data_IF_984810549449
#
_entry.id   IF_984810549449
#
_cell.length_a   1.000
_cell.length_b   1.000
_cell.length_c   1.000
_cell.angle_alpha   90.00
_cell.angle_beta   90.00
_cell.angle_gamma   90.00
#
_symmetry.space_group_name_H-M   'P 1'
#
loop_
_entity.id
_entity.type
_entity.pdbx_description
1 polymer ?
#
# COMPACT_ATOMS: atom_id res chain seq x y z
N UNK A 1 30.21 36.74 -15.81
CA UNK A 1 28.94 37.18 -15.15
C UNK A 1 27.75 37.41 -15.86
N UNK A 2 27.12 36.12 -16.07
CA UNK A 2 25.13 36.63 -16.30
C UNK A 2 24.93 35.38 -15.11
N UNK A 3 24.06 36.01 -14.11
CA UNK A 3 24.08 35.08 -12.91
C UNK A 3 21.74 35.13 -13.35
N UNK A 4 21.86 34.09 -13.02
CA UNK A 4 20.01 34.44 -12.34
C UNK A 4 18.89 34.08 -13.76
N UNK A 5 18.13 32.97 -13.98
CA UNK A 5 16.83 32.85 -14.15
C UNK A 5 15.98 31.49 -13.43
N UNK A 6 17.12 30.64 -12.53
CA UNK A 6 16.15 29.75 -11.59
C UNK A 6 15.46 29.85 -11.02
N UNK A 7 13.85 30.76 -11.36
CA UNK A 7 13.10 30.66 -10.36
C UNK A 7 12.05 31.25 -11.64
N UNK A 8 10.50 30.85 -11.51
CA UNK A 8 10.07 29.73 -10.52
C UNK A 8 9.09 29.06 -10.95
N UNK A 9 8.68 27.92 -10.66
CA UNK A 9 7.13 26.66 -11.47
C UNK A 9 6.23 26.83 -9.92
N UNK A 10 6.41 27.96 -9.14
CA UNK A 10 5.36 27.81 -8.69
C UNK A 10 4.02 28.29 -8.48
N UNK A 11 4.46 29.26 -9.79
CA UNK A 11 3.11 30.22 -10.05
C UNK A 11 1.74 29.67 -11.04
N UNK A 12 2.61 28.83 -11.86
CA UNK A 12 1.94 28.20 -12.48
C UNK A 12 -0.23 27.41 -12.31
N UNK A 13 0.51 27.10 -10.83
CA UNK A 13 -0.83 26.35 -10.31
C UNK A 13 -1.75 27.54 -9.11
N UNK A 14 -1.78 28.90 -9.10
CA UNK A 14 -2.22 29.71 -8.03
C UNK A 14 -3.17 30.32 -8.99
N UNK A 15 -3.47 29.94 -10.05
CA UNK A 15 -4.72 31.28 -11.23
C UNK A 15 -5.82 30.44 -11.06
N UNK A 16 -6.47 29.49 -11.03
CA UNK A 16 -8.07 28.94 -11.11
C UNK A 16 -8.59 28.73 -10.30
N UNK A 17 -9.56 29.76 -10.28
CA UNK A 17 -10.78 29.77 -9.08
C UNK A 17 -11.31 28.19 -9.43
N UNK A 18 -11.33 27.99 -8.17
CA UNK A 18 -11.93 26.40 -7.44
C UNK A 18 -13.79 26.33 -7.37
N UNK A 19 -13.85 26.37 -8.83
CA UNK A 19 -15.48 25.78 -8.61
C UNK A 19 -15.71 25.04 -10.38
N UNK A 20 -15.59 23.87 -9.91
CA UNK A 20 -16.25 22.51 -10.79
C UNK A 20 -16.31 21.31 -10.04
N UNK A 21 -17.50 21.11 -9.42
CA UNK A 21 -17.65 19.43 -9.31
C UNK A 21 -16.68 18.31 -8.91
N UNK A 22 -16.27 17.87 -7.57
CA UNK A 22 -16.06 16.75 -7.76
C UNK A 22 -15.06 15.46 -8.66
N UNK A 23 -13.66 15.55 -8.25
CA UNK A 23 -12.87 14.57 -8.35
C UNK A 23 -12.83 13.24 -7.44
N UNK A 24 -13.69 12.72 -7.14
CA UNK A 24 -14.19 11.76 -6.08
C UNK A 24 -12.59 11.03 -6.19
N UNK A 25 -11.82 10.76 -6.68
CA UNK A 25 -10.54 10.00 -6.55
C UNK A 25 -9.49 10.25 -6.02
N UNK A 26 -9.61 11.67 -5.91
CA UNK A 26 -7.60 12.29 -5.35
C UNK A 26 -7.72 12.00 -3.94
N UNK A 27 -8.92 12.56 -3.90
CA UNK A 27 -9.30 12.39 -1.80
C UNK A 27 -9.03 11.51 -1.15
N UNK A 28 -9.57 10.06 -1.91
CA UNK A 28 -9.16 8.99 -1.29
C UNK A 28 -7.89 8.44 -0.98
N UNK A 29 -6.93 9.08 -1.73
CA UNK A 29 -5.61 8.59 -1.59
C UNK A 29 -5.41 9.64 -0.49
N UNK A 30 -5.63 10.66 0.04
CA UNK A 30 -4.96 11.71 0.54
C UNK A 30 -4.74 11.31 1.55
N UNK A 31 -5.77 10.61 2.49
CA UNK A 31 -6.06 9.61 3.79
C UNK A 31 -5.15 8.70 3.92
N UNK A 32 -5.01 7.85 3.17
CA UNK A 32 -4.56 6.86 3.15
C UNK A 32 -2.91 6.29 3.30
N UNK A 33 -1.88 7.72 2.24
CA UNK A 33 -0.58 7.49 2.11
C UNK A 33 0.04 8.57 2.35
N UNK A 34 -0.41 9.22 3.37
CA UNK A 34 -0.33 10.92 4.05
C UNK A 34 0.61 11.65 3.00
N UNK A 35 -0.06 11.88 1.77
CA UNK A 35 0.78 12.67 0.86
C UNK A 35 0.64 13.74 0.77
N UNK A 36 1.53 14.53 0.96
CA UNK A 36 1.18 16.29 0.71
C UNK A 36 1.04 16.72 -0.57
N UNK A 37 0.23 17.47 -0.29
CA UNK A 37 -0.42 18.93 -1.47
C UNK A 37 0.55 18.75 -2.28
N UNK A 38 1.78 19.46 -1.81
CA UNK A 38 3.31 19.72 -2.62
C UNK A 38 3.63 18.54 -3.73
N UNK A 39 3.31 17.47 -3.18
CA UNK A 39 3.49 16.04 -4.02
C UNK A 39 2.55 15.36 -4.95
N UNK A 40 1.69 16.56 -5.43
CA UNK A 40 0.51 16.28 -6.21
C UNK A 40 0.54 16.78 -7.25
N UNK A 41 1.04 18.08 -6.87
CA UNK A 41 1.09 19.62 -7.83
C UNK A 41 2.75 19.61 -8.78
N UNK A 42 3.78 18.88 -8.71
CA UNK A 42 4.45 18.77 -9.52
C UNK A 42 5.11 16.94 -10.14
N UNK A 43 5.28 17.22 -11.26
CA UNK A 43 6.01 16.15 -11.91
C UNK A 43 7.20 15.30 -11.48
N UNK A 44 8.09 16.21 -11.01
CA UNK A 44 9.34 16.04 -10.44
C UNK A 44 9.45 15.92 -8.78
N UNK A 45 8.34 16.20 -8.32
CA UNK A 45 8.14 15.59 -6.73
C UNK A 45 7.16 14.35 -6.87
N UNK A 46 6.44 13.73 -7.76
CA UNK A 46 5.33 12.25 -7.99
C UNK A 46 7.13 11.29 -8.59
N UNK A 47 8.02 12.01 -8.95
CA UNK A 47 8.75 11.36 -9.33
C UNK A 47 10.24 10.84 -8.58
N UNK A 48 10.03 12.14 -7.66
CA UNK A 48 11.10 11.67 -6.55
C UNK A 48 10.33 10.57 -5.33
N UNK A 49 9.21 10.78 -4.95
CA UNK A 49 8.32 9.90 -3.97
C UNK A 49 8.23 8.56 -4.62
N UNK A 50 8.16 8.51 -5.87
CA UNK A 50 7.82 7.08 -6.70
C UNK A 50 9.91 6.37 -6.88
N UNK A 51 10.34 7.17 -6.34
CA UNK A 51 11.65 6.88 -6.11
C UNK A 51 11.80 5.90 -4.87
N UNK A 52 11.97 6.83 -3.82
CA UNK A 52 11.47 6.42 -2.53
C UNK A 52 10.90 5.52 -2.38
N UNK A 53 9.60 5.27 -2.78
CA UNK A 53 8.61 3.84 -2.29
C UNK A 53 9.36 2.77 -3.09
N UNK A 54 9.60 2.70 -4.24
CA UNK A 54 10.23 1.76 -5.27
C UNK A 54 11.61 1.15 -4.45
N UNK A 55 12.66 2.29 -3.68
CA UNK A 55 14.07 1.84 -3.02
C UNK A 55 13.24 1.10 -1.60
N UNK A 56 12.18 1.44 -0.92
CA UNK A 56 11.33 0.74 0.36
C UNK A 56 11.07 -0.68 0.11
N UNK A 57 9.77 -0.84 -1.25
CA UNK A 57 9.09 -1.97 -1.76
C UNK A 57 11.00 -2.65 -2.17
N UNK A 58 11.46 -2.20 -2.84
CA UNK A 58 12.73 -3.71 -2.95
C UNK A 58 13.24 -4.42 -1.73
N UNK A 59 13.49 -3.64 -0.62
CA UNK A 59 14.06 -3.71 0.67
C UNK A 59 13.23 -4.48 1.38
N UNK A 60 11.54 -4.15 1.42
CA UNK A 60 10.52 -5.29 2.34
C UNK A 60 10.87 -6.25 1.49
N UNK A 61 10.57 -6.20 0.00
CA UNK A 61 10.82 -7.69 -0.81
C UNK A 61 11.75 -8.15 -0.28
N UNK A 62 12.96 -8.23 -0.48
CA UNK A 62 14.21 -8.88 -0.02
C UNK A 62 13.83 -9.37 1.30
N UNK A 63 13.22 -8.69 2.24
CA UNK A 63 13.26 -8.88 3.91
C UNK A 63 12.39 -10.49 4.00
N UNK A 64 11.20 -10.10 3.57
CA UNK A 64 10.22 -11.21 3.41
C UNK A 64 10.81 -12.46 2.57
N UNK A 65 11.50 -12.17 1.40
CA UNK A 65 11.76 -13.27 0.81
C UNK A 65 12.95 -13.93 1.56
N UNK A 66 14.12 -13.28 2.20
CA UNK A 66 14.79 -13.84 2.95
C UNK A 66 13.62 -14.83 4.81
N UNK A 67 12.97 -14.09 4.83
CA UNK A 67 12.27 -14.68 6.02
C UNK A 67 11.38 -16.19 5.90
N UNK A 68 10.85 -15.76 4.37
CA UNK A 68 10.30 -17.03 4.16
C UNK A 68 10.94 -18.31 3.83
N UNK A 69 12.72 -18.21 3.02
CA UNK A 69 13.30 -19.16 3.29
C UNK A 69 13.67 -19.66 4.30
N UNK A 70 14.29 -18.83 5.49
CA UNK A 70 14.42 -19.30 6.56
C UNK A 70 13.50 -20.39 7.52
N UNK A 71 11.84 -20.10 7.43
CA UNK A 71 11.08 -20.53 7.83
C UNK A 71 10.92 -21.79 7.34
N UNK A 72 11.20 -22.01 5.95
CA UNK A 72 11.24 -22.93 4.98
C UNK A 72 12.47 -24.39 5.73
N UNK A 73 13.53 -23.45 5.92
CA UNK A 73 14.91 -24.07 6.39
C UNK A 73 14.34 -24.59 7.67
N UNK A 74 14.09 -24.10 8.42
CA UNK A 74 13.46 -24.45 10.25
C UNK A 74 12.51 -25.46 10.06
N UNK A 75 11.60 -25.70 9.25
CA UNK A 75 10.67 -26.17 8.89
C UNK A 75 11.22 -28.22 8.08
N UNK A 76 12.05 -27.66 7.36
CA UNK A 76 12.74 -28.81 6.80
C UNK A 76 13.98 -29.80 8.00
N UNK A 77 14.44 -28.78 8.75
CA UNK A 77 14.97 -29.34 9.67
C UNK A 77 14.39 -29.62 11.02
N UNK A 78 13.37 -29.22 11.15
CA UNK A 78 12.38 -30.15 12.44
C UNK A 78 11.60 -31.19 11.91
N UNK A 79 11.64 -31.12 10.87
CA UNK A 79 11.34 -32.31 10.04
C UNK A 79 12.11 -33.32 10.07
N UNK A 80 13.13 -32.94 9.48
CA UNK A 80 14.48 -34.32 9.61
C UNK A 80 15.08 -34.57 11.11
N UNK A 81 14.81 -33.70 11.95
CA UNK A 81 14.88 -33.58 13.49
C UNK A 81 13.48 -35.05 13.86
N UNK A 82 12.38 -34.72 13.48
CA UNK A 82 11.21 -35.46 14.54
C UNK A 82 11.70 -37.01 13.46
N UNK A 83 11.93 -37.36 12.32
CA UNK A 83 12.07 -38.49 11.62
C UNK A 83 13.20 -39.09 12.22
N UNK A 84 14.12 -38.80 13.01
CA UNK A 84 15.09 -39.27 14.11
C UNK A 84 14.60 -39.52 15.55
N UNK A 85 13.81 -38.36 15.64
CA UNK A 85 12.87 -39.33 16.85
C UNK A 85 11.97 -40.01 16.92
N UNK A 86 10.92 -39.87 15.91
CA UNK A 86 9.99 -40.53 15.71
C UNK A 86 9.90 -42.44 16.50
N UNK A 87 11.33 -42.66 16.16
CA UNK A 87 11.57 -44.06 16.42
C UNK A 87 11.26 -44.33 18.27
N UNK A 88 11.38 -42.95 19.10
CA UNK A 88 11.09 -42.89 20.67
C UNK A 88 10.79 -42.01 20.73
N UNK A 89 8.91 -42.45 21.09
CA UNK A 89 7.98 -41.86 22.06
C UNK A 89 7.32 -41.01 21.47
N UNK A 90 5.78 -40.94 22.15
CA UNK A 90 4.34 -40.70 21.38
C UNK A 90 4.42 -38.66 22.29
N UNK A 91 4.13 -38.09 21.03
CA UNK A 91 2.61 -36.91 20.82
C UNK A 91 2.92 -35.99 21.95
N UNK A 92 3.45 -35.12 21.62
CA UNK A 92 3.57 -33.62 22.14
C UNK A 92 2.81 -33.08 20.89
N UNK A 93 1.63 -32.43 20.65
CA UNK A 93 1.45 -31.66 19.40
C UNK A 93 1.75 -30.22 19.78
N UNK A 94 2.96 -29.53 19.24
CA UNK A 94 3.63 -27.93 19.30
C UNK A 94 2.86 -27.36 17.94
N UNK A 95 1.16 -27.19 18.13
CA UNK A 95 1.02 -26.46 17.00
C UNK A 95 1.92 -24.89 16.61
N UNK A 96 2.52 -24.61 16.49
CA UNK A 96 3.97 -23.82 16.09
C UNK A 96 4.16 -23.46 14.69
N UNK A 97 4.60 -24.81 14.15
CA UNK A 97 4.75 -24.46 12.12
C UNK A 97 3.25 -23.28 11.62
N UNK A 98 2.15 -23.03 11.52
CA UNK A 98 1.10 -22.83 11.29
C UNK A 98 1.36 -21.17 11.45
N UNK A 99 1.00 -20.97 12.87
CA UNK A 99 1.05 -19.41 13.03
C UNK A 99 2.29 -18.62 12.09
N UNK A 100 3.39 -18.65 12.12
CA UNK A 100 4.77 -18.21 11.37
C UNK A 100 4.31 -17.95 10.21
N UNK A 101 3.69 -19.16 9.31
CA UNK A 101 3.30 -18.92 8.13
C UNK A 101 2.12 -18.52 7.38
N UNK A 102 1.27 -18.32 8.38
CA UNK A 102 0.28 -17.07 8.94
C UNK A 102 0.60 -16.00 8.74
N UNK A 103 1.38 -15.62 9.13
CA UNK A 103 2.23 -14.19 9.49
C UNK A 103 2.61 -13.76 8.17
N UNK A 104 3.49 -14.85 7.24
CA UNK A 104 4.38 -14.49 6.14
C UNK A 104 3.43 -14.69 5.54
N UNK A 105 1.91 -14.95 5.15
CA UNK A 105 1.11 -14.92 4.34
C UNK A 105 0.38 -13.61 4.61
N UNK A 106 0.07 -13.19 5.64
CA UNK A 106 -0.19 -11.59 5.92
C UNK A 106 0.50 -10.49 5.51
N UNK A 107 2.15 -10.79 6.17
CA UNK A 107 2.84 -9.55 5.43
C UNK A 107 3.29 -9.55 3.74
N UNK A 108 3.08 -10.78 3.07
CA UNK A 108 3.25 -11.14 1.56
C UNK A 108 1.76 -10.14 1.13
N UNK A 109 0.65 -10.05 1.92
CA UNK A 109 -0.48 -9.77 1.69
C UNK A 109 -0.69 -8.21 1.48
N UNK A 110 0.18 -7.78 2.84
CA UNK A 110 0.02 -6.45 3.17
C UNK A 110 1.16 -5.81 1.97
N UNK A 111 2.49 -6.53 1.73
CA UNK A 111 3.04 -6.01 0.53
C UNK A 111 2.71 -5.72 -0.92
N UNK A 112 2.26 -6.89 -1.23
CA UNK A 112 1.22 -6.71 -2.13
C UNK A 112 0.67 -5.47 -2.35
N UNK A 113 -0.41 -5.72 -1.40
CA UNK A 113 -1.60 -4.31 -1.44
C UNK A 113 -0.71 -2.77 -1.22
N UNK A 114 0.83 -2.75 -1.12
CA UNK A 114 1.43 -1.73 -1.35
C UNK A 114 1.93 -1.27 -2.71
N UNK A 115 2.25 -2.37 -3.54
CA UNK A 115 2.54 -2.54 -4.92
C UNK A 115 1.29 -2.10 -5.70
N UNK A 116 -0.08 -2.13 -5.58
CA UNK A 116 -0.87 -2.19 -6.15
C UNK A 116 -0.92 -0.22 -5.94
N UNK A 117 -1.20 0.16 -4.42
CA UNK A 117 -1.44 1.29 -4.06
C UNK A 117 -0.43 2.16 -4.98
N UNK A 118 0.58 1.43 -5.23
CA UNK A 118 2.22 2.79 -5.63
C UNK A 118 1.39 2.33 -7.32
N UNK A 119 1.11 1.23 -8.14
CA UNK A 119 1.30 1.60 -8.97
C UNK A 119 -0.31 2.41 -9.94
N UNK A 120 -1.55 2.74 -8.59
CA UNK A 120 -2.56 3.51 -8.79
C UNK A 120 -2.53 4.72 -8.58
N UNK A 121 -1.13 4.91 -7.59
CA UNK A 121 -0.84 6.56 -7.45
C UNK A 121 0.12 6.52 -8.62
N UNK A 122 1.06 5.90 -9.49
CA UNK A 122 1.16 5.97 -11.11
C UNK A 122 0.69 6.76 -12.13
N UNK A 123 -0.35 5.82 -12.37
CA UNK A 123 -2.12 6.01 -13.08
C UNK A 123 -2.86 7.09 -13.05
N UNK A 124 -3.21 7.34 -11.60
CA UNK A 124 -4.06 8.38 -11.17
C UNK A 124 -2.87 9.82 -11.25
N UNK A 125 -2.01 9.76 -10.88
CA UNK A 125 -0.96 11.14 -11.64
C UNK A 125 -0.83 11.43 -13.03
N UNK A 126 -0.67 10.69 -13.50
CA UNK A 126 -0.73 10.77 -14.80
C UNK A 126 -1.72 10.75 -15.66
N UNK A 127 -2.65 10.70 -15.60
CA UNK A 127 -4.47 10.61 -16.04
C UNK A 127 -4.52 12.47 -15.26
N UNK A 128 -4.62 12.44 -14.17
CA UNK A 128 -4.45 13.57 -13.29
C UNK A 128 -3.84 15.02 -14.01
N UNK A 129 -2.37 14.53 -14.14
CA UNK A 129 -1.85 15.22 -14.99
C UNK A 129 -2.37 15.97 -16.89
N UNK A 130 -2.53 14.51 -16.97
CA UNK A 130 -3.26 14.76 -18.80
C UNK A 130 -4.59 15.48 -18.40
N UNK A 131 -5.40 15.52 -17.56
CA UNK A 131 -6.82 15.93 -17.58
C UNK A 131 -6.65 17.06 -17.40
N UNK A 132 -5.66 18.19 -16.38
CA UNK A 132 -5.73 19.46 -15.63
C UNK A 132 -4.89 19.95 -16.74
N UNK A 133 -4.04 19.49 -17.58
CA UNK A 133 -2.97 20.79 -19.20
C UNK A 133 -4.34 20.36 -20.28
N UNK A 134 -4.84 19.18 -20.37
CA UNK A 134 -5.96 19.28 -20.93
C UNK A 134 -7.40 19.97 -21.08
N UNK A 135 -7.48 20.63 -19.72
CA UNK A 135 -8.59 21.39 -19.25
C UNK A 135 -7.90 23.00 -19.50
N UNK A 136 -6.55 23.33 -19.13
CA UNK A 136 -5.71 24.26 -19.38
C UNK A 136 -6.09 24.94 -21.09
N UNK A 137 -5.51 24.02 -21.32
CA UNK A 137 -5.63 24.28 -23.12
C UNK A 137 -6.84 24.55 -23.67
N UNK A 138 -7.73 23.65 -23.26
CA UNK A 138 -8.93 24.11 -23.95
C UNK A 138 -9.96 25.35 -23.13
N UNK A 139 -9.52 25.59 -22.23
CA UNK A 139 -9.96 26.95 -21.27
C UNK A 139 -9.10 28.63 -21.81
N UNK A 140 -7.84 28.26 -22.46
CA UNK A 140 -6.91 29.20 -22.48
C UNK A 140 -7.21 29.25 -24.12
N UNK A 141 -7.58 28.43 -24.73
CA UNK A 141 -7.77 28.14 -26.71
C UNK A 141 -5.86 27.90 -26.87
N UNK A 142 -5.23 27.51 -25.73
CA UNK A 142 -3.56 26.87 -26.43
C UNK A 142 -3.50 26.16 -26.70
N UNK A 143 -2.03 25.56 -26.92
CA UNK A 143 -1.48 24.04 -27.03
C UNK A 143 -0.84 24.04 -26.17
N UNK A 144 0.01 24.79 -25.34
CA UNK A 144 0.87 25.24 -24.31
C UNK A 144 0.94 23.70 -23.11
N UNK A 145 -0.31 23.20 -22.88
CA UNK A 145 -0.49 22.43 -21.97
C UNK A 145 0.10 20.68 -22.44
N UNK A 146 -0.59 20.99 -23.78
CA UNK A 146 0.00 19.44 -24.65
C UNK A 146 1.33 19.21 -24.82
N UNK A 147 2.18 20.45 -24.90
CA UNK A 147 3.88 20.61 -24.68
C UNK A 147 4.37 20.31 -23.62
N UNK A 148 4.15 20.86 -22.31
CA UNK A 148 4.40 20.62 -21.32
C UNK A 148 4.56 19.52 -20.73
N UNK A 149 3.32 18.61 -21.11
CA UNK A 149 3.27 17.53 -20.72
C UNK A 149 4.04 16.85 -21.38
N UNK A 150 4.48 16.62 -22.85
CA UNK A 150 5.44 15.75 -23.48
C UNK A 150 6.79 15.92 -23.02
N UNK A 151 7.22 17.21 -22.73
CA UNK A 151 8.40 17.84 -22.01
C UNK A 151 8.52 17.34 -20.70
N UNK A 152 7.80 17.70 -19.71
CA UNK A 152 7.61 17.09 -18.22
C UNK A 152 7.21 15.92 -17.85
N UNK A 153 5.65 15.41 -18.33
CA UNK A 153 4.95 14.34 -17.95
C UNK A 153 5.71 13.20 -18.66
N UNK A 154 5.52 12.73 -19.60
CA UNK A 154 6.00 11.80 -20.49
C UNK A 154 7.00 11.03 -20.38
N UNK A 155 8.57 11.92 -20.20
CA UNK A 155 9.64 11.51 -20.18
C UNK A 155 10.01 11.57 -18.38
N UNK A 156 8.44 11.90 -17.70
CA UNK A 156 9.09 11.91 -16.38
C UNK A 156 9.44 10.11 -15.90
N UNK A 157 10.65 10.04 -14.68
CA UNK A 157 11.10 8.48 -14.05
C UNK A 157 9.52 7.96 -13.56
N UNK A 158 8.73 8.49 -13.19
CA UNK A 158 7.43 8.25 -13.09
C UNK A 158 6.45 7.61 -13.65
N UNK A 159 7.09 7.67 -15.12
CA UNK A 159 5.72 7.25 -15.92
C UNK A 159 6.04 6.14 -17.04
N UNK A 160 7.72 6.26 -17.12
CA UNK A 160 9.06 5.81 -18.14
C UNK A 160 9.18 4.45 -16.80
N UNK A 161 9.23 4.30 -15.56
CA UNK A 161 9.51 3.16 -14.38
C UNK A 161 8.95 2.09 -14.82
N UNK A 162 8.83 0.71 -15.22
CA UNK A 162 8.21 -0.37 -14.99
C UNK A 162 8.47 -1.23 -14.14
N UNK A 163 9.21 -1.12 -13.52
CA UNK A 163 9.84 -1.69 -11.89
C UNK A 163 9.04 -2.39 -11.24
N UNK A 164 7.43 -1.74 -10.69
CA UNK A 164 6.24 -1.63 -10.01
C UNK A 164 5.63 -2.89 -10.49
N UNK A 165 6.01 -3.44 -12.01
CA UNK A 165 4.74 -4.16 -12.36
C UNK A 165 5.78 -5.48 -12.60
N UNK A 166 7.02 -5.10 -12.68
CA UNK A 166 8.32 -6.47 -12.89
C UNK A 166 8.15 -7.10 -11.18
N UNK A 167 8.19 -5.81 -9.69
CA UNK A 167 7.63 -6.52 -8.38
C UNK A 167 6.83 -6.98 -7.86
N UNK A 168 5.21 -6.69 -8.65
CA UNK A 168 4.38 -7.25 -8.79
C UNK A 168 3.94 -8.67 -8.98
N UNK A 169 4.52 -9.29 -10.53
CA UNK A 169 4.63 -9.97 -11.16
C UNK A 169 5.31 -11.19 -10.46
N UNK A 170 6.97 -10.81 -9.97
CA UNK A 170 7.79 -11.57 -9.14
C UNK A 170 7.25 -12.14 -7.36
N UNK A 171 5.83 -10.90 -7.16
CA UNK A 171 5.60 -11.64 -6.06
C UNK A 171 4.50 -12.41 -6.14
N UNK A 172 3.61 -12.11 -7.15
CA UNK A 172 2.90 -12.72 -7.60
C UNK A 172 3.47 -14.48 -7.41
N UNK A 173 4.16 -14.49 -8.02
CA UNK A 173 4.97 -15.70 -8.64
C UNK A 173 5.24 -16.45 -7.01
N UNK A 174 5.79 -15.81 -6.47
CA UNK A 174 6.40 -16.12 -5.23
C UNK A 174 5.43 -16.99 -4.31
N UNK A 175 4.32 -15.94 -4.01
CA UNK A 175 3.07 -15.97 -3.52
C UNK A 175 2.73 -17.67 -3.52
N UNK A 176 2.74 -17.70 -5.13
CA UNK A 176 1.60 -18.27 -5.56
C UNK A 176 2.26 -20.06 -5.56
N UNK A 177 3.63 -20.00 -5.80
CA UNK A 177 4.70 -21.63 -5.78
C UNK A 177 5.11 -21.62 -4.59
N UNK A 178 5.53 -20.41 -3.61
CA UNK A 178 6.24 -20.69 -2.30
C UNK A 178 4.92 -20.96 -0.84
N UNK A 179 3.90 -20.41 -1.54
CA UNK A 179 2.86 -20.68 -0.32
C UNK A 179 1.05 -20.85 -0.31
N UNK A 180 0.96 -20.95 -1.56
CA UNK A 180 -0.58 -21.83 -1.92
C UNK A 180 -0.04 -22.76 -2.89
N UNK A 181 1.08 -23.66 -3.17
CA UNK A 181 1.53 -25.04 -3.58
C UNK A 181 0.90 -24.75 -5.19
N UNK A 182 1.09 -23.96 -5.59
CA UNK A 182 0.22 -23.45 -7.21
C UNK A 182 -0.94 -23.21 -7.50
N UNK A 183 -1.92 -23.21 -6.49
CA UNK A 183 -3.05 -22.56 -6.65
C UNK A 183 -2.31 -20.97 -6.62
N UNK A 184 -2.92 -20.60 -7.95
CA UNK A 184 -3.27 -19.07 -8.39
C UNK A 184 -4.47 -18.50 -7.78
N UNK A 185 -5.58 -19.18 -8.22
CA UNK A 185 -6.80 -18.38 -7.60
C UNK A 185 -6.64 -18.25 -6.00
N UNK A 186 -6.68 -19.29 -5.53
CA UNK A 186 -6.56 -19.39 -3.83
C UNK A 186 -5.48 -18.43 -3.24
N UNK A 187 -4.44 -18.12 -3.80
CA UNK A 187 -3.37 -16.58 -3.55
C UNK A 187 -4.31 -15.25 -4.23
N UNK A 188 -4.71 -15.71 -5.10
CA UNK A 188 -5.55 -14.30 -5.55
C UNK A 188 -6.64 -13.79 -4.85
N UNK A 189 -7.33 -14.66 -4.53
CA UNK A 189 -8.09 -14.72 -3.46
C UNK A 189 -7.64 -14.15 -1.91
N UNK A 190 -6.86 -14.25 -1.47
CA UNK A 190 -6.12 -14.16 -0.03
C UNK A 190 -5.22 -12.69 -0.60
N UNK A 191 -4.73 -12.52 -1.66
CA UNK A 191 -3.62 -11.29 -1.77
C UNK A 191 -4.70 -9.82 -2.25
N UNK A 192 -6.21 -10.29 -2.68
CA UNK A 192 -6.91 -9.35 -2.55
C UNK A 192 -7.50 -9.66 -2.02
N UNK A 193 -7.27 -8.51 -0.92
CA UNK A 193 -8.36 -8.05 0.45
C UNK A 193 -9.20 -7.80 -0.38
N UNK A 194 -10.54 -8.02 0.29
CA UNK A 194 -12.12 -7.62 0.31
C UNK A 194 -12.07 -6.01 0.42
N UNK A 195 -12.90 -5.58 -0.05
CA UNK A 195 -12.97 -3.81 -0.46
C UNK A 195 -13.04 -3.28 1.22
N UNK A 196 -11.66 -2.34 0.97
CA UNK A 196 -11.11 -1.61 2.70
C UNK A 196 -12.46 -1.06 3.23
N UNK A 197 -13.99 -1.70 3.09
CA UNK A 197 -14.10 -1.18 4.19
C UNK A 197 -14.70 -2.75 5.01
N UNK A 198 -13.11 -2.65 5.50
CA UNK A 198 -13.45 -3.37 6.95
C UNK A 198 -14.71 -3.84 7.94
N UNK A 199 -15.60 -4.88 7.33
CA UNK A 199 -16.71 -5.02 8.09
C UNK A 199 -16.42 -5.43 9.35
N UNK A 200 -15.89 -4.36 9.61
CA UNK A 200 -15.76 -4.80 11.73
C UNK A 200 -16.58 -5.47 11.96
N UNK A 201 -16.87 -6.92 12.49
CA UNK A 201 -17.40 -7.83 12.91
C UNK A 201 -18.61 -7.24 13.72
N UNK A 202 -19.86 -7.53 13.65
CA UNK A 202 -20.85 -6.76 14.67
C UNK A 202 -20.38 -6.81 16.31
N UNK A 203 -19.89 -8.47 15.77
CA UNK A 203 -19.55 -8.60 17.55
C UNK A 203 -18.76 -7.85 18.61
N UNK A 204 -17.78 -7.53 17.47
CA UNK A 204 -16.88 -6.66 18.84
C UNK A 204 -17.39 -5.34 18.76
N UNK A 205 -18.07 -4.61 17.81
CA UNK A 205 -18.77 -2.89 18.31
C UNK A 205 -19.87 -3.59 19.64
N UNK A 206 -20.79 -4.37 19.75
CA UNK A 206 -21.32 -5.20 20.66
C UNK A 206 -20.79 -4.86 21.85
N UNK A 207 -19.63 -6.14 22.02
CA UNK A 207 -18.83 -6.04 23.15
C UNK A 207 -18.23 -4.92 23.69
N UNK A 208 -17.47 -3.72 22.69
CA UNK A 208 -16.99 -2.81 23.19
C UNK A 208 -18.10 -1.50 23.96
N UNK A 209 -19.19 -2.09 23.49
CA UNK A 209 -20.36 -1.22 23.64
C UNK A 209 -21.53 -1.34 25.18
N UNK A 210 -21.24 -2.77 25.33
CA UNK A 210 -21.59 -3.76 26.29
C UNK A 210 -20.38 -3.31 27.99
N UNK A 211 -19.29 -3.71 27.73
CA UNK A 211 -18.15 -2.97 28.47
C UNK A 211 -17.83 -1.66 28.53
N UNK A 212 -18.59 -0.90 28.06
CA UNK A 212 -18.44 0.40 27.93
C UNK A 212 -19.70 0.89 29.25
N UNK A 213 -20.79 0.33 28.59
CA UNK A 213 -22.12 0.19 29.11
C UNK A 213 -22.03 0.04 30.51
N UNK A 214 -21.27 -1.18 31.21
CA UNK A 214 -21.08 -1.47 32.61
C UNK A 214 -20.34 -0.91 33.31
N UNK A 215 -19.23 -0.43 32.40
CA UNK A 215 -18.45 0.76 33.14
C UNK A 215 -18.96 1.47 33.96
N UNK A 216 -19.73 2.04 33.03
CA UNK A 216 -20.28 3.52 33.30
C UNK A 216 -21.58 3.45 34.61
N UNK A 217 -22.35 2.28 34.57
CA UNK A 217 -22.78 1.62 35.65
C UNK A 217 -22.08 1.37 37.07
N UNK A 218 -20.98 0.81 36.55
CA UNK A 218 -20.11 0.48 38.18
C UNK A 218 -19.72 2.21 38.52
N UNK A 219 -19.27 3.17 37.45
CA UNK A 219 -18.95 4.14 37.89
C UNK A 219 -19.32 5.38 38.83
N UNK A 220 -20.91 5.48 37.82
CA UNK A 220 -21.92 6.16 38.53
C UNK A 220 -22.28 5.11 40.47
N UNK A 221 -21.95 3.77 40.54
CA UNK A 221 -22.44 3.22 41.74
C UNK A 221 -21.35 3.89 42.99
N UNK A 222 -20.23 3.42 41.96
CA UNK A 222 -19.06 3.91 42.94
C UNK A 222 -18.61 5.95 43.04
N UNK A 223 -19.65 6.35 42.09
CA UNK A 223 -19.94 8.07 42.62
C UNK A 223 -20.72 8.30 43.69
N UNK A 224 -21.95 7.27 43.51
CA UNK A 224 -23.02 7.80 44.44
C UNK A 224 -22.91 7.22 46.04
N UNK A 225 -21.57 5.83 45.82
CA UNK A 225 -21.62 5.59 46.84
C UNK A 225 -20.24 6.22 48.21
N UNK A 226 -19.43 7.00 47.25
CA UNK A 226 -18.40 8.04 47.60
C UNK A 226 -19.00 9.43 47.85
N UNK A 227 -19.94 9.69 47.74
CA UNK A 227 -20.58 11.15 48.36
C UNK A 227 -21.43 10.56 49.39
#
# INVERSE_FOLDING_TARGET
MTSDRVGEPVKFLLGVPAKCGRVPDIVVLKHRLDVNESLVTSPAASSMYLKEKLAEATRKFSNLRNELKRSQEETMKSAKAKRKSALLLSRHKTDVPARKLQELKLAFSEYYLSLILLQNYQNLNFTGFRKILKKHDKLLNVDVGAKWRAEHVDISHFYVNKDINHLISETEATVTSELEEGDRQKAMKRLRVPPLGEQQSPWTTFKVGLFLGCFAILFAIILLRGM
#
